data_IF_189689254556
#
_entry.id   IF_189689254556
#
_cell.length_a   1.000
_cell.length_b   1.000
_cell.length_c   1.000
_cell.angle_alpha   90.00
_cell.angle_beta   90.00
_cell.angle_gamma   90.00
#
_symmetry.space_group_name_H-M   'P 1'
#
loop_
_entity.id
_entity.type
_entity.pdbx_description
1 polymer ?
#
# COMPACT_ATOMS: atom_id res chain seq x y z
N UNK A 1 11.22 14.50 -26.00
CA UNK A 1 10.70 15.34 -24.36
C UNK A 1 9.65 14.24 -24.58
N UNK A 2 9.17 14.37 -23.36
CA UNK A 2 8.36 13.43 -22.36
C UNK A 2 6.75 14.40 -22.35
N UNK A 3 6.35 14.91 -23.30
CA UNK A 3 4.82 15.43 -23.26
C UNK A 3 3.75 14.99 -22.26
N UNK A 4 3.89 14.15 -21.19
CA UNK A 4 3.32 13.39 -20.66
C UNK A 4 1.96 13.92 -20.21
N UNK A 5 2.73 15.19 -18.99
CA UNK A 5 1.51 16.08 -18.69
C UNK A 5 2.34 17.52 -18.66
N UNK A 6 2.06 18.43 -18.69
CA UNK A 6 2.37 19.45 -18.78
C UNK A 6 1.58 20.79 -18.05
N UNK A 7 1.78 21.10 -17.30
CA UNK A 7 0.81 22.14 -16.47
C UNK A 7 1.77 23.88 -16.34
N UNK A 8 1.38 24.54 -17.54
CA UNK A 8 1.97 25.78 -17.41
C UNK A 8 2.07 27.10 -16.07
N UNK A 9 0.38 26.58 -15.50
CA UNK A 9 0.38 27.47 -14.25
C UNK A 9 -1.27 26.98 -13.85
N UNK A 10 -0.96 26.68 -12.49
CA UNK A 10 -2.62 26.35 -12.08
C UNK A 10 -3.03 27.60 -10.91
N UNK A 11 -2.23 28.44 -10.49
CA UNK A 11 -1.78 29.77 -10.08
C UNK A 11 -0.96 29.23 -8.47
N UNK A 12 -0.04 29.31 -8.75
CA UNK A 12 1.28 29.16 -7.64
C UNK A 12 1.31 27.55 -6.83
N UNK A 13 1.88 27.00 -7.99
CA UNK A 13 1.92 25.46 -7.31
C UNK A 13 3.20 25.41 -5.96
N UNK A 14 2.45 24.06 -5.38
CA UNK A 14 4.16 24.15 -4.19
C UNK A 14 5.40 23.45 -5.22
N UNK A 15 6.39 24.17 -4.65
CA UNK A 15 7.54 23.77 -5.24
C UNK A 15 8.33 22.07 -4.76
N UNK A 16 7.95 22.07 -3.39
CA UNK A 16 8.37 21.08 -2.00
C UNK A 16 6.92 20.58 -1.87
N UNK A 17 7.20 19.01 -1.92
CA UNK A 17 6.20 18.28 -0.98
C UNK A 17 6.85 17.94 0.87
N UNK A 18 6.31 18.20 1.12
CA UNK A 18 6.40 17.02 2.74
C UNK A 18 5.43 15.93 3.10
N UNK A 19 5.72 14.72 2.39
CA UNK A 19 4.53 13.78 2.43
C UNK A 19 5.18 12.91 3.85
N UNK A 20 4.10 12.77 5.00
CA UNK A 20 4.35 11.83 6.27
C UNK A 20 3.29 10.91 5.95
N UNK A 21 3.78 9.53 5.95
CA UNK A 21 3.19 8.11 6.83
C UNK A 21 3.46 7.74 8.27
N UNK A 22 2.16 7.66 8.51
CA UNK A 22 2.25 6.97 9.88
C UNK A 22 0.77 6.09 10.38
N UNK A 23 1.67 5.01 10.51
CA UNK A 23 1.43 3.73 10.59
C UNK A 23 0.66 3.05 12.04
N UNK A 24 -0.23 2.49 12.00
CA UNK A 24 -1.13 1.95 13.40
C UNK A 24 -1.59 3.26 14.46
N UNK A 25 -2.75 4.27 13.49
CA UNK A 25 -2.95 5.45 13.80
C UNK A 25 -4.15 5.24 13.03
N UNK A 26 -5.37 5.61 13.19
CA UNK A 26 -6.48 6.13 12.59
C UNK A 26 -6.61 7.16 11.66
N UNK A 27 -6.29 8.51 12.72
CA UNK A 27 -6.18 9.80 12.19
C UNK A 27 -5.35 10.64 13.74
N UNK A 28 -4.35 11.60 12.97
CA UNK A 28 -3.85 12.42 13.79
C UNK A 28 -4.65 13.73 13.45
N UNK A 29 -4.92 14.53 15.10
CA UNK A 29 -5.79 15.44 14.87
C UNK A 29 -5.01 16.56 14.73
N UNK A 30 -4.96 17.66 14.08
CA UNK A 30 -4.36 18.54 13.74
C UNK A 30 -4.35 19.50 14.43
N UNK A 31 -4.45 21.02 14.46
CA UNK A 31 -4.90 22.03 15.37
C UNK A 31 -5.10 22.90 14.48
N UNK A 32 -4.43 22.84 13.19
CA UNK A 32 -4.81 23.79 12.17
C UNK A 32 -5.97 23.38 11.15
N UNK A 33 -6.85 24.21 11.47
CA UNK A 33 -8.13 24.07 10.51
C UNK A 33 -8.21 23.88 9.08
N UNK A 34 -7.43 24.18 8.45
CA UNK A 34 -7.42 24.01 6.88
C UNK A 34 -6.76 22.55 6.33
N UNK A 35 -7.12 21.46 6.70
CA UNK A 35 -6.82 20.31 6.16
C UNK A 35 -8.07 19.57 5.66
N UNK A 36 -7.98 19.37 4.09
CA UNK A 36 -8.86 18.51 3.10
C UNK A 36 -8.76 16.67 4.18
N UNK A 37 -9.50 16.20 4.24
CA UNK A 37 -9.10 15.00 4.39
C UNK A 37 -10.12 13.39 3.89
N UNK A 38 -9.14 12.96 2.84
CA UNK A 38 -9.42 12.07 1.96
C UNK A 38 -9.61 10.61 2.28
N UNK A 39 -10.29 9.70 2.27
CA UNK A 39 -10.36 8.31 2.37
C UNK A 39 -9.14 7.42 1.52
N UNK A 40 -8.56 6.75 2.17
CA UNK A 40 -7.10 6.28 1.03
C UNK A 40 -7.20 4.38 1.29
N UNK A 41 -7.56 3.99 -0.21
CA UNK A 41 -8.15 2.90 -0.06
C UNK A 41 -6.48 2.05 -0.07
N UNK A 42 -6.07 0.96 0.63
CA UNK A 42 -5.49 0.18 0.04
C UNK A 42 -4.52 -0.20 1.46
N UNK A 43 -3.58 -1.01 1.53
CA UNK A 43 -2.70 -1.89 2.90
C UNK A 43 -1.89 -0.45 2.94
N UNK A 44 -1.09 -0.38 2.46
CA UNK A 44 0.40 0.92 3.12
C UNK A 44 0.15 1.68 1.64
N UNK A 45 1.06 3.22 1.83
CA UNK A 45 1.91 4.05 1.43
C UNK A 45 2.98 3.86 0.81
N UNK A 46 3.96 3.00 1.59
CA UNK A 46 5.40 2.80 1.51
C UNK A 46 5.62 2.66 -0.09
N UNK A 47 5.20 1.68 -0.72
CA UNK A 47 6.36 1.07 -2.09
C UNK A 47 5.51 2.62 -3.32
N UNK A 48 4.32 3.41 -3.38
CA UNK A 48 4.71 4.65 -3.84
C UNK A 48 4.70 5.33 -3.46
N UNK A 49 5.39 5.44 -2.17
CA UNK A 49 6.48 6.47 -1.28
C UNK A 49 7.78 5.68 -1.78
N UNK A 50 7.99 5.36 -2.21
CA UNK A 50 9.36 4.60 -2.50
C UNK A 50 9.83 4.82 -4.02
N UNK A 51 8.67 4.65 -5.20
CA UNK A 51 8.74 4.96 -6.41
C UNK A 51 8.97 6.41 -6.28
N UNK A 52 8.16 7.29 -5.72
CA UNK A 52 8.32 8.57 -5.74
C UNK A 52 9.55 8.84 -5.42
N UNK A 53 10.13 8.33 -4.39
CA UNK A 53 11.85 8.93 -3.96
C UNK A 53 12.54 8.70 -5.63
N UNK A 54 12.28 7.36 -5.96
CA UNK A 54 13.33 6.83 -6.69
C UNK A 54 13.24 7.65 -8.03
N UNK A 55 12.32 8.57 -8.53
CA UNK A 55 12.08 9.43 -9.16
C UNK A 55 12.26 10.82 -9.20
N UNK A 56 12.22 11.39 -7.92
CA UNK A 56 12.79 12.84 -7.58
C UNK A 56 14.40 12.86 -7.62
N UNK A 57 15.07 13.86 -8.07
CA UNK A 57 16.50 13.51 -7.75
C UNK A 57 17.19 14.84 -6.50
N UNK A 58 15.91 15.83 -5.92
CA UNK A 58 16.46 16.51 -4.73
C UNK A 58 15.04 16.03 -3.62
N UNK A 59 15.60 14.84 -3.15
CA UNK A 59 14.36 14.44 -2.08
C UNK A 59 15.01 14.02 -0.46
N UNK A 60 14.81 14.06 0.19
CA UNK A 60 14.84 13.21 1.68
C UNK A 60 13.96 12.09 1.85
N UNK A 61 14.87 11.22 2.05
CA UNK A 61 13.68 9.96 2.98
C UNK A 61 13.72 9.73 4.16
N UNK A 62 13.16 9.69 5.24
CA UNK A 62 13.06 10.09 6.42
C UNK A 62 12.75 8.42 7.04
N UNK A 63 13.05 7.45 6.37
CA UNK A 63 12.39 6.15 7.16
C UNK A 63 12.80 5.80 8.35
N UNK A 64 12.13 6.31 9.95
CA UNK A 64 12.03 5.89 10.91
C UNK A 64 12.30 4.62 11.61
N UNK A 65 12.16 3.55 10.88
CA UNK A 65 12.60 2.17 10.81
C UNK A 65 13.72 1.79 10.37
N UNK A 66 14.41 2.74 9.54
CA UNK A 66 15.96 2.37 9.79
C UNK A 66 16.39 3.91 10.15
N UNK A 67 17.00 4.08 11.48
CA UNK A 67 17.72 5.22 11.56
C UNK A 67 19.44 5.39 11.32
N UNK A 68 19.49 4.57 10.84
CA UNK A 68 21.15 4.64 10.02
C UNK A 68 20.83 5.31 8.77
N UNK A 69 20.24 5.00 7.64
CA UNK A 69 19.86 5.27 6.11
C UNK A 69 19.18 6.86 6.71
N UNK A 70 17.96 7.12 7.80
CA UNK A 70 17.64 8.02 7.64
C UNK A 70 19.06 9.16 8.31
N UNK A 71 19.57 9.40 9.39
CA UNK A 71 20.53 9.85 9.23
C UNK A 71 21.39 10.43 8.00
N UNK A 72 21.76 9.58 7.80
CA UNK A 72 22.59 9.51 6.45
C UNK A 72 21.98 10.81 5.01
N UNK A 73 20.73 10.24 5.10
CA UNK A 73 19.38 11.09 4.05
C UNK A 73 19.38 12.69 4.68
N UNK A 74 19.18 12.55 6.09
CA UNK A 74 19.43 13.87 6.31
C UNK A 74 20.70 14.82 6.14
N UNK A 75 21.64 13.89 6.49
CA UNK A 75 22.92 14.77 6.56
C UNK A 75 23.57 14.87 5.05
N UNK A 76 22.86 14.20 4.02
CA UNK A 76 23.63 14.84 2.86
C UNK A 76 22.58 15.69 2.42
N UNK A 77 21.76 16.21 3.16
CA UNK A 77 20.63 17.84 2.58
C UNK A 77 21.22 18.84 3.78
N UNK A 78 21.49 18.11 4.92
CA UNK A 78 20.88 19.22 6.01
C UNK A 78 22.19 19.34 7.41
N UNK A 79 23.64 18.51 6.40
CA UNK A 79 24.65 18.38 7.52
C UNK A 79 24.23 17.75 8.60
N UNK A 80 24.92 17.45 9.61
CA UNK A 80 25.14 16.46 10.70
C UNK A 80 24.55 16.61 11.73
N UNK A 81 23.36 15.44 12.18
CA UNK A 81 22.16 15.56 12.68
C UNK A 81 22.54 14.73 14.13
N UNK A 82 21.93 15.64 15.34
CA UNK A 82 22.55 15.11 16.34
C UNK A 82 21.11 14.88 17.48
N UNK A 83 19.79 13.80 17.26
CA UNK A 83 18.74 13.44 17.37
C UNK A 83 19.25 13.70 19.16
N UNK A 84 18.35 14.86 19.96
CA UNK A 84 18.44 14.44 21.27
C UNK A 84 16.72 14.33 21.79
N UNK A 85 16.84 12.41 22.38
CA UNK A 85 15.51 12.26 23.16
C UNK A 85 15.04 13.24 23.99
N UNK A 86 13.77 13.01 23.52
CA UNK A 86 12.73 14.20 24.31
C UNK A 86 12.27 13.54 25.87
N UNK A 87 11.86 14.82 26.48
CA UNK A 87 11.50 14.21 28.03
C UNK A 87 10.30 13.28 28.11
N UNK A 88 10.88 12.10 29.06
CA UNK A 88 9.54 10.87 29.21
C UNK A 88 8.33 11.55 29.86
N UNK A 89 7.14 10.85 29.52
CA UNK A 89 5.94 11.38 30.32
C UNK A 89 5.86 10.34 31.43
N UNK A 90 4.60 10.59 32.08
CA UNK A 90 4.28 9.44 33.10
C UNK A 90 3.77 7.72 32.65
N UNK A 91 3.61 8.20 31.29
CA UNK A 91 2.66 7.13 30.56
C UNK A 91 3.72 6.20 29.65
N UNK A 92 4.62 6.58 28.91
CA UNK A 92 5.69 6.42 28.52
C UNK A 92 6.70 6.47 29.41
N UNK A 93 7.59 4.59 29.35
CA UNK A 93 8.68 3.92 30.65
C UNK A 93 9.73 3.62 29.69
N UNK A 94 10.70 4.45 28.90
CA UNK A 94 11.71 3.87 28.56
C UNK A 94 12.86 3.19 28.60
N UNK A 95 12.60 3.07 30.09
CA UNK A 95 13.93 2.25 31.19
C UNK A 95 13.00 0.96 31.35
N UNK A 96 12.02 0.79 30.97
CA UNK A 96 11.26 -0.65 30.96
C UNK A 96 10.76 -0.96 29.88
N UNK A 97 10.66 -0.32 28.80
CA UNK A 97 10.50 -0.83 27.66
C UNK A 97 11.16 -0.11 26.32
N UNK A 98 11.70 -1.04 25.49
CA UNK A 98 12.66 -0.21 24.69
C UNK A 98 12.03 0.29 23.64
N UNK A 99 10.56 0.13 23.04
CA UNK A 99 9.54 0.52 22.17
C UNK A 99 9.75 1.86 22.53
N UNK A 100 9.34 2.30 23.96
CA UNK A 100 9.25 3.72 24.04
C UNK A 100 10.03 4.75 23.91
N UNK A 101 11.89 4.09 24.34
CA UNK A 101 12.82 5.06 23.80
C UNK A 101 13.08 4.97 22.32
N UNK A 102 13.00 3.76 21.79
CA UNK A 102 13.10 3.73 20.36
C UNK A 102 12.20 5.15 19.66
N UNK A 103 10.44 4.80 20.27
CA UNK A 103 9.60 5.87 19.83
C UNK A 103 9.95 7.87 20.29
N UNK A 104 10.72 7.45 21.28
CA UNK A 104 11.12 8.75 21.54
C UNK A 104 12.50 9.45 20.85
N UNK A 105 13.18 8.54 20.11
CA UNK A 105 14.39 8.35 19.45
C UNK A 105 13.75 8.92 18.44
N UNK A 106 12.67 8.11 17.34
CA UNK A 106 12.10 8.39 16.37
C UNK A 106 11.25 9.92 16.57
N UNK A 107 10.62 10.45 17.58
CA UNK A 107 10.62 11.71 17.40
C UNK A 107 11.70 12.50 17.59
N UNK A 108 12.83 11.91 18.32
CA UNK A 108 13.43 13.45 18.29
C UNK A 108 14.34 13.98 17.27
N UNK A 109 14.99 12.58 15.74
CA UNK A 109 14.94 12.58 14.88
C UNK A 109 13.94 13.91 14.10
N UNK A 110 12.34 13.66 14.17
CA UNK A 110 11.51 14.69 13.54
C UNK A 110 12.23 16.32 13.94
N UNK A 111 12.21 16.39 15.23
CA UNK A 111 12.16 17.37 15.84
C UNK A 111 13.66 17.99 15.21
N UNK A 112 14.73 17.34 15.24
CA UNK A 112 16.24 17.63 14.08
C UNK A 112 16.29 17.94 13.30
N UNK A 113 15.08 17.60 12.20
CA UNK A 113 15.13 17.37 10.92
C UNK A 113 14.61 19.01 10.95
N UNK A 114 13.24 19.22 11.70
CA UNK A 114 12.39 20.60 11.70
C UNK A 114 13.22 21.72 12.13
N UNK A 115 14.47 22.11 13.05
CA UNK A 115 14.89 22.49 13.46
C UNK A 115 15.90 22.91 12.59
N UNK A 116 16.74 21.86 11.69
CA UNK A 116 17.65 21.97 10.32
C UNK A 116 16.60 22.48 9.39
N UNK A 117 15.34 21.86 8.66
CA UNK A 117 14.29 23.66 7.57
C UNK A 117 14.36 24.35 7.98
N UNK A 118 14.21 25.13 9.54
CA UNK A 118 14.34 26.28 9.90
C UNK A 118 15.22 27.23 9.55
N UNK A 119 16.40 26.35 10.02
CA UNK A 119 17.70 26.89 9.95
C UNK A 119 18.27 27.21 7.90
N UNK A 120 18.06 26.42 7.23
CA UNK A 120 18.23 26.13 5.98
C UNK A 120 17.61 27.45 5.26
N UNK A 121 16.13 27.02 5.59
CA UNK A 121 15.50 28.28 4.77
C UNK A 121 15.32 27.83 3.87
N UNK A 122 15.05 26.54 3.35
CA UNK A 122 15.07 25.44 2.40
C UNK A 122 15.00 23.97 2.22
N UNK A 123 13.29 23.60 1.92
CA UNK A 123 13.57 22.64 1.76
C UNK A 123 13.17 21.78 0.48
N UNK A 124 13.97 20.31 0.16
CA UNK A 124 14.11 20.06 -1.19
C UNK A 124 13.13 19.51 -1.65
N UNK A 125 12.76 19.45 -2.67
CA UNK A 125 11.54 19.07 -3.77
C UNK A 125 10.75 18.04 -3.30
N UNK A 126 10.94 17.29 -2.23
CA UNK A 126 10.34 16.25 -1.78
C UNK A 126 11.54 15.39 -0.59
N UNK A 127 10.10 15.71 0.83
CA UNK A 127 10.43 15.35 2.16
C UNK A 127 9.70 14.12 2.09
N UNK A 128 10.08 12.64 2.21
CA UNK A 128 9.34 11.75 3.25
C UNK A 128 9.35 11.11 4.36
N UNK A 129 8.58 11.66 4.93
CA UNK A 129 8.69 10.89 6.49
C UNK A 129 7.88 9.74 6.70
N UNK A 130 8.73 8.28 7.11
CA UNK A 130 7.84 7.46 7.84
C UNK A 130 7.93 6.63 9.32
N UNK A 131 6.54 6.57 9.91
CA UNK A 131 6.47 6.15 11.07
C UNK A 131 5.85 5.36 11.05
N UNK A 132 5.89 4.05 12.48
CA UNK A 132 4.97 3.01 12.83
C UNK A 132 4.93 3.44 14.48
N UNK A 133 3.45 3.26 14.89
CA UNK A 133 3.33 3.21 16.75
C UNK A 133 2.63 1.78 17.06
N UNK A 134 2.84 0.81 15.78
CA UNK A 134 2.56 -0.39 15.92
C UNK A 134 3.53 -1.27 16.88
N UNK A 135 3.86 -0.92 17.45
CA UNK A 135 5.33 -1.73 18.04
C UNK A 135 4.84 -1.08 19.46
N UNK A 136 4.96 0.30 19.74
CA UNK A 136 4.51 0.37 20.78
C UNK A 136 3.02 0.54 21.35
N UNK A 137 2.24 0.36 20.43
CA UNK A 137 0.76 -0.12 20.31
C UNK A 137 1.30 -1.77 21.26
N UNK A 138 1.67 -2.20 20.56
CA UNK A 138 1.93 -4.13 21.20
C UNK A 138 2.33 -4.23 22.56
N UNK A 139 3.38 -3.12 22.73
CA UNK A 139 3.99 -3.34 24.53
C UNK A 139 2.95 -2.69 25.62
N UNK A 140 2.22 -1.90 25.23
CA UNK A 140 0.93 -0.97 25.96
C UNK A 140 0.04 -1.32 26.10
N UNK A 141 -0.66 -3.24 25.26
CA UNK A 141 -1.62 -3.59 25.38
C UNK A 141 -3.11 -3.21 24.00
N UNK A 142 -2.36 -2.11 23.09
CA UNK A 142 -2.90 -1.50 22.27
C UNK A 142 -3.47 -0.29 21.98
N UNK A 143 -4.05 0.46 21.06
CA UNK A 143 -4.43 1.96 20.73
C UNK A 143 -5.05 2.32 21.54
N UNK A 144 -5.71 1.72 22.92
CA UNK A 144 -6.52 2.24 23.92
C UNK A 144 -6.20 2.66 25.23
N UNK A 145 -4.43 2.29 25.04
CA UNK A 145 -3.56 2.32 26.21
C UNK A 145 -3.16 4.36 26.61
N UNK A 146 -2.60 4.44 27.52
CA UNK A 146 -2.76 6.08 28.13
C UNK A 146 -1.26 6.27 27.47
N UNK A 147 -0.17 5.43 27.19
CA UNK A 147 1.10 5.46 26.88
C UNK A 147 0.93 5.82 25.10
N UNK A 148 0.12 4.87 24.87
CA UNK A 148 -0.07 5.01 22.83
C UNK A 148 -1.38 6.33 22.61
N UNK A 149 -2.02 6.93 23.77
CA UNK A 149 -2.43 8.29 23.67
C UNK A 149 -1.89 9.13 23.86
N UNK A 150 -0.52 9.39 24.58
CA UNK A 150 0.40 10.32 25.15
C UNK A 150 1.65 10.32 23.83
N UNK A 151 2.30 8.92 23.36
CA UNK A 151 3.17 8.86 22.62
C UNK A 151 2.07 9.19 20.63
N UNK A 152 0.71 9.57 20.63
CA UNK A 152 -0.25 9.94 19.25
C UNK A 152 -0.08 11.54 19.76
N UNK A 153 0.00 11.91 21.03
CA UNK A 153 -0.27 13.54 21.01
C UNK A 153 1.72 14.10 20.98
N UNK A 154 2.39 13.16 21.33
CA UNK A 154 3.97 14.04 21.06
C UNK A 154 4.36 13.45 19.39
N UNK A 155 3.92 12.92 19.19
CA UNK A 155 4.21 12.67 17.56
C UNK A 155 2.90 13.78 16.90
N UNK A 156 1.83 13.96 16.86
CA UNK A 156 1.09 14.79 16.63
C UNK A 156 1.88 16.37 16.88
N UNK A 157 2.05 16.81 17.53
CA UNK A 157 3.04 17.96 17.83
C UNK A 157 4.04 17.96 17.10
N UNK A 158 5.13 17.14 17.48
CA UNK A 158 6.33 16.70 16.40
C UNK A 158 6.04 16.98 15.23
N UNK A 159 4.67 16.73 14.58
CA UNK A 159 4.29 16.93 13.06
C UNK A 159 4.13 17.77 12.77
N UNK A 160 3.15 18.81 13.31
CA UNK A 160 2.69 20.37 13.80
C UNK A 160 4.33 21.26 13.22
N UNK A 161 4.95 21.10 14.47
CA UNK A 161 6.40 21.82 14.07
C UNK A 161 6.89 21.53 13.02
N UNK A 162 7.03 20.42 12.19
CA UNK A 162 7.59 20.01 11.18
C UNK A 162 7.14 20.79 9.82
N UNK A 163 5.48 20.80 10.20
CA UNK A 163 4.49 21.53 9.27
C UNK A 163 4.83 22.74 9.01
N UNK A 164 4.66 23.28 10.08
CA UNK A 164 4.83 24.65 10.17
C UNK A 164 6.23 24.85 10.33
N UNK A 165 7.80 24.69 10.40
CA UNK A 165 9.00 24.50 9.87
C UNK A 165 8.97 24.53 8.33
N UNK A 166 8.20 23.97 7.44
CA UNK A 166 8.35 23.57 6.08
C UNK A 166 7.66 24.58 5.16
N UNK A 167 6.48 24.91 5.93
CA UNK A 167 5.61 25.89 5.39
C UNK A 167 6.41 27.13 5.61
N UNK A 168 6.64 27.79 6.98
CA UNK A 168 7.58 28.68 6.69
C UNK A 168 8.91 29.21 6.04
N UNK A 169 9.37 28.03 5.49
CA UNK A 169 10.61 27.83 5.29
C UNK A 169 10.28 27.92 3.61
N UNK A 170 9.00 27.87 3.22
CA UNK A 170 8.89 27.93 1.81
C UNK A 170 7.80 29.02 1.54
N UNK A 171 7.66 30.24 2.49
CA UNK A 171 6.87 30.75 2.28
C UNK A 171 5.43 30.14 1.68
N UNK A 172 4.74 29.34 1.91
CA UNK A 172 3.30 28.91 1.78
C UNK A 172 3.85 27.77 0.67
N UNK A 173 4.80 27.75 0.22
CA UNK A 173 4.92 27.21 -1.41
C UNK A 173 5.22 25.38 -1.03
N UNK A 174 4.37 24.66 0.14
CA UNK A 174 5.00 23.53 0.14
C UNK A 174 3.28 22.73 0.26
N UNK A 175 3.43 21.65 0.02
CA UNK A 175 2.44 20.76 -0.28
C UNK A 175 2.98 19.67 0.82
N UNK A 176 1.43 19.72 1.51
CA UNK A 176 1.80 18.70 2.97
C UNK A 176 0.69 17.69 2.99
N UNK A 177 0.85 16.92 2.99
CA UNK A 177 -0.02 15.50 3.25
C UNK A 177 0.66 14.64 4.10
N UNK A 178 -0.75 14.28 5.28
CA UNK A 178 -0.32 12.75 5.82
C UNK A 178 -1.21 12.00 5.73
N UNK A 179 -0.70 10.74 5.45
CA UNK A 179 -1.01 9.37 5.60
C UNK A 179 -1.18 8.69 6.76
N UNK A 180 -2.29 8.24 6.96
CA UNK A 180 -2.72 7.67 8.32
C UNK A 180 -2.98 6.44 7.73
N UNK A 181 -2.53 5.30 8.13
CA UNK A 181 -2.86 3.98 8.81
C UNK A 181 -3.27 3.07 9.57
N UNK A 182 -4.37 2.57 10.10
CA UNK A 182 -4.81 1.43 10.68
C UNK A 182 -4.50 -0.17 10.74
N UNK A 183 -3.29 -0.38 11.02
CA UNK A 183 -3.22 -2.10 11.22
C UNK A 183 -4.25 -2.46 11.85
N UNK A 184 -5.40 -2.89 11.93
CA UNK A 184 -6.00 -4.11 13.05
C UNK A 184 -4.80 -5.02 13.06
N UNK A 185 -3.72 -4.95 14.42
CA UNK A 185 -3.01 -5.51 15.15
C UNK A 185 -3.63 -6.99 15.37
N UNK A 186 -4.66 -7.15 15.22
CA UNK A 186 -5.14 -8.89 14.75
C UNK A 186 -5.00 -9.28 13.31
N UNK A 187 -4.11 -10.45 12.91
CA UNK A 187 -3.80 -11.41 11.80
C UNK A 187 -3.17 -10.83 11.00
N UNK A 188 -2.15 -9.49 11.07
CA UNK A 188 -1.51 -9.43 9.71
C UNK A 188 -0.54 -10.14 8.56
N UNK A 189 -0.48 -10.97 9.91
CA UNK A 189 1.50 -12.23 9.42
C UNK A 189 0.50 -13.04 8.84
N UNK A 190 -0.77 -13.54 8.37
CA UNK A 190 -0.64 -14.62 7.51
C UNK A 190 -2.20 -14.44 7.31
N UNK A 191 -3.25 -13.55 6.33
CA UNK A 191 -3.64 -12.65 5.97
C UNK A 191 -3.14 -12.93 4.03
N UNK A 192 -3.73 -13.95 3.56
CA UNK A 192 -3.65 -14.01 2.16
C UNK A 192 -3.90 -12.48 1.22
N UNK A 193 -3.14 -12.18 0.28
CA UNK A 193 -3.75 -11.24 -0.37
C UNK A 193 -5.29 -11.38 -0.48
N UNK A 194 -6.38 -10.00 -0.46
CA UNK A 194 -7.77 -9.86 -0.64
C UNK A 194 -8.61 -9.70 0.73
N UNK A 195 -7.39 -8.81 1.67
CA UNK A 195 -8.65 -8.22 2.32
C UNK A 195 -8.74 -6.69 1.08
N UNK A 196 -10.11 -7.14 0.62
CA UNK A 196 -10.95 -5.93 -0.33
C UNK A 196 -10.95 -5.20 0.59
N UNK A 197 -11.27 -3.95 0.88
CA UNK A 197 -11.71 -3.19 1.21
C UNK A 197 -13.14 -2.25 0.47
N UNK A 198 -14.23 -2.66 0.85
CA UNK A 198 -15.65 -2.31 0.00
C UNK A 198 -15.36 -0.98 -0.03
N UNK A 199 -14.71 -0.65 -1.36
CA UNK A 199 -14.67 0.90 -2.24
C UNK A 199 -16.36 1.39 -2.36
N UNK A 200 -16.80 2.78 -2.17
CA UNK A 200 -18.18 3.26 -1.91
C UNK A 200 -18.34 2.80 -4.11
N UNK A 201 -19.40 2.35 -4.39
CA UNK A 201 -19.76 2.07 -5.63
C UNK A 201 -20.14 3.85 -5.56
N UNK A 202 -20.09 4.52 -5.67
CA UNK A 202 -20.61 5.80 -6.68
C UNK A 202 -19.54 6.90 -6.82
N UNK A 203 -18.24 6.13 -7.44
CA UNK A 203 -17.24 6.31 -8.39
C UNK A 203 -17.31 6.27 -9.17
N UNK A 204 -16.73 6.84 -10.19
CA UNK A 204 -16.94 5.98 -11.67
C UNK A 204 -14.95 5.81 -11.86
N UNK A 205 -14.65 4.56 -10.70
CA UNK A 205 -13.31 3.83 -11.17
C UNK A 205 -13.92 2.99 -11.82
N UNK A 206 -12.80 2.66 -12.41
CA UNK A 206 -12.46 0.88 -12.99
C UNK A 206 -12.74 -0.34 -12.36
N UNK A 207 -13.24 -1.20 -13.46
CA UNK A 207 -13.20 -2.11 -12.45
C UNK A 207 -12.19 -3.18 -12.21
N UNK A 208 -12.26 -3.71 -10.55
CA UNK A 208 -10.89 -4.08 -10.37
C UNK A 208 -11.05 -5.50 -10.68
N UNK A 209 -10.27 -6.26 -11.72
CA UNK A 209 -10.02 -7.36 -11.81
C UNK A 209 -8.47 -7.87 -10.61
N UNK A 210 -8.66 -9.32 -9.80
CA UNK A 210 -7.84 -9.62 -9.57
C UNK A 210 -6.60 -10.14 -10.14
N UNK A 211 -5.63 -9.91 -9.46
CA UNK A 211 -4.02 -10.77 -10.28
C UNK A 211 -4.12 -12.28 -10.76
N UNK A 212 -5.22 -12.78 -10.07
CA UNK A 212 -5.56 -14.24 -10.71
C UNK A 212 -6.28 -14.25 -11.96
N UNK A 213 -6.83 -12.99 -12.55
CA UNK A 213 -7.51 -13.42 -13.64
C UNK A 213 -7.05 -13.86 -14.73
N UNK A 214 -5.52 -13.49 -15.44
CA UNK A 214 -5.05 -14.85 -16.00
C UNK A 214 -5.30 -15.64 -16.26
N UNK A 215 -5.11 -16.22 -14.88
CA UNK A 215 -4.97 -17.82 -14.24
C UNK A 215 -6.08 -18.53 -14.61
N UNK A 216 -7.61 -18.30 -14.12
CA UNK A 216 -9.08 -18.30 -14.01
C UNK A 216 -9.19 -18.44 -15.12
N UNK A 217 -8.92 -17.27 -16.22
CA UNK A 217 -9.03 -17.37 -17.70
C UNK A 217 -9.07 -18.62 -18.58
N UNK A 218 -7.83 -18.18 -18.11
CA UNK A 218 -6.49 -19.87 -19.06
C UNK A 218 -7.17 -21.00 -18.59
N UNK A 219 -7.72 -21.11 -17.24
CA UNK A 219 -8.29 -22.60 -16.81
C UNK A 219 -9.48 -22.73 -17.33
N UNK A 220 -10.41 -21.92 -17.10
CA UNK A 220 -12.09 -22.25 -18.17
C UNK A 220 -11.95 -21.85 -19.90
N UNK A 221 -10.79 -21.62 -20.25
CA UNK A 221 -10.82 -21.58 -21.83
C UNK A 221 -10.01 -22.89 -22.35
N UNK A 222 -9.32 -23.63 -21.37
CA UNK A 222 -8.63 -25.10 -21.81
C UNK A 222 -9.22 -25.81 -21.40
N UNK A 223 -9.72 -25.72 -20.16
CA UNK A 223 -11.06 -26.90 -19.46
C UNK A 223 -12.66 -26.75 -20.92
N UNK A 224 -12.71 -25.64 -20.69
CA UNK A 224 -14.31 -25.42 -22.48
C UNK A 224 -13.55 -26.17 -23.59
N UNK A 225 -12.19 -25.73 -23.92
CA UNK A 225 -11.91 -26.34 -25.00
C UNK A 225 -12.27 -27.96 -25.23
N UNK A 226 -11.20 -28.67 -24.15
CA UNK A 226 -11.45 -30.01 -23.98
C UNK A 226 -12.62 -31.17 -23.53
N UNK A 227 -12.81 -30.06 -22.77
CA UNK A 227 -14.63 -30.60 -23.09
C UNK A 227 -15.62 -30.72 -23.86
N UNK A 228 -15.59 -29.71 -25.09
CA UNK A 228 -16.64 -29.62 -26.40
C UNK A 228 -15.95 -30.82 -26.65
N UNK A 229 -14.24 -31.00 -27.17
CA UNK A 229 -13.44 -32.23 -28.03
C UNK A 229 -14.33 -33.37 -27.32
N UNK A 230 -13.89 -33.65 -26.28
CA UNK A 230 -14.53 -34.81 -24.90
C UNK A 230 -15.85 -35.01 -25.90
N UNK A 231 -16.70 -33.95 -25.66
CA UNK A 231 -18.34 -34.44 -26.05
C UNK A 231 -18.42 -34.73 -27.47
N UNK A 232 -17.66 -34.15 -28.76
CA UNK A 232 -17.35 -34.44 -30.09
C UNK A 232 -17.26 -35.40 -30.07
N UNK A 233 -16.16 -36.60 -29.56
CA UNK A 233 -15.83 -37.60 -29.37
C UNK A 233 -16.65 -38.65 -29.22
N UNK A 234 -17.63 -38.29 -28.08
CA UNK A 234 -18.15 -39.54 -27.35
C UNK A 234 -19.63 -39.37 -28.22
N UNK A 235 -20.25 -38.17 -28.82
CA UNK A 235 -20.82 -38.25 -30.32
C UNK A 235 -20.88 -39.35 -31.25
N UNK A 236 -19.44 -38.90 -31.72
CA UNK A 236 -19.11 -39.53 -33.14
C UNK A 236 -19.07 -40.93 -32.08
N UNK A 237 -18.30 -41.51 -31.82
CA UNK A 237 -18.34 -42.86 -30.63
C UNK A 237 -19.38 -43.95 -30.97
N UNK A 238 -21.08 -42.91 -30.27
CA UNK A 238 -22.03 -43.26 -30.31
C UNK A 238 -22.56 -43.54 -31.85
N UNK A 239 -22.36 -42.91 -32.45
CA UNK A 239 -22.97 -42.70 -33.98
C UNK A 239 -22.06 -43.99 -34.76
N UNK A 240 -21.25 -44.13 -34.66
CA UNK A 240 -19.98 -45.46 -35.35
C UNK A 240 -20.26 -46.59 -34.17
N UNK A 241 -21.32 -47.00 -33.08
CA UNK A 241 -21.27 -48.22 -32.61
C UNK A 241 -22.08 -48.90 -33.68
N UNK A 242 -21.41 -49.90 -33.98
CA UNK A 242 -21.74 -51.26 -34.71
C UNK A 242 -22.58 -51.81 -34.26
N UNK A 243 -24.14 -51.91 -34.39
CA UNK A 243 -25.08 -52.71 -33.66
C UNK A 243 -25.02 -54.24 -33.81
N UNK A 244 -24.05 -54.93 -33.82
CA UNK A 244 -23.35 -56.40 -33.97
C UNK A 244 -24.26 -56.79 -35.42
N UNK A 245 -23.49 -57.72 -35.86
CA UNK A 245 -24.04 -59.28 -37.29
C UNK A 245 -24.65 -59.96 -36.62
N UNK A 246 -25.29 -59.61 -35.61
CA UNK A 246 -26.24 -61.05 -34.85
C UNK A 246 -27.77 -60.97 -35.08
N UNK A 247 -28.34 -59.75 -35.34
CA UNK A 247 -29.54 -60.08 -35.48
C UNK A 247 -30.06 -59.50 -36.89
N UNK A 248 -31.74 -59.84 -37.10
CA UNK A 248 -32.41 -60.46 -38.21
C UNK A 248 -32.49 -59.80 -38.91
N UNK A 249 -31.52 -58.72 -39.23
CA UNK A 249 -31.57 -57.57 -40.42
C UNK A 249 -30.75 -58.24 -41.16
N UNK A 250 -29.01 -59.05 -40.94
CA UNK A 250 -28.68 -59.70 -41.58
C UNK A 250 -28.91 -60.80 -42.53
N UNK A 251 -30.28 -61.51 -42.03
CA UNK A 251 -30.60 -63.16 -42.17
C UNK A 251 -31.66 -62.41 -43.44
N UNK A 252 -32.37 -61.31 -43.38
CA UNK A 252 -32.71 -60.78 -44.83
C UNK A 252 -32.80 -60.14 -45.81
N UNK A 253 -31.23 -60.27 -45.91
CA UNK A 253 -30.33 -59.31 -47.34
C UNK A 253 -30.06 -60.62 -48.05
N UNK A 254 -29.70 -62.01 -47.50
CA UNK A 254 -28.97 -62.70 -48.32
C UNK A 254 -30.14 -63.76 -49.20
N UNK A 255 -30.43 -63.41 -50.03
CA UNK A 255 -31.15 -64.36 -50.77
C UNK A 255 -30.34 -64.99 -51.93
N UNK A 256 -29.42 -65.92 -51.43
CA UNK A 256 -28.66 -66.89 -52.29
C UNK A 256 -29.23 -67.63 -53.11
N UNK A 257 -29.85 -67.16 -54.52
CA UNK A 257 -30.28 -68.11 -55.18
C UNK A 257 -29.92 -69.09 -55.24
N UNK A 258 -30.44 -70.42 -55.47
CA UNK A 258 -29.76 -71.85 -55.33
C UNK A 258 -30.18 -71.85 -57.04
N UNK A 259 -29.32 -72.26 -57.75
CA UNK A 259 -28.85 -73.13 -58.94
C UNK A 259 -29.57 -74.38 -58.90
N UNK A 260 -31.04 -74.80 -59.41
CA UNK A 260 -30.96 -76.35 -59.48
C UNK A 260 -30.36 -76.66 -60.99
N UNK A 261 -30.26 -78.09 -60.15
CA UNK A 261 -29.52 -79.05 -61.31
C UNK A 261 -30.25 -80.31 -61.63
#
# INVERSE_FOLDING_TARGET
DFDGLRIRNPFNMPKSALIMQVDGVERLNFVSSKAQQFPIFGVSASNSLDLLNSRVSNHVNVDLEDSSETLSAIAEVYGDVKPVAGKTTSSLKPSVYPEDKDFLYKVAIINELTDKIKAKSSVPHLVTVRISLTELASVHGGSSSAAFADAKKILTRAVENLIDAAENSNEGNVLVATITSKDDLSRAKRATAEQRMEVPTDLNLAKSYSSNYPVIFNIILWFGVVLFFALLAICYAIADMDPGRDSIIYRMTSTRMKKDN
#
